data_IF_506369516255
#
_entry.id   IF_506369516255
#
_cell.length_a   1.000
_cell.length_b   1.000
_cell.length_c   1.000
_cell.angle_alpha   90.00
_cell.angle_beta   90.00
_cell.angle_gamma   90.00
#
_symmetry.space_group_name_H-M   'P 1'
#
loop_
_entity.id
_entity.type
_entity.pdbx_description
1 polymer ?
#
# COMPACT_ATOMS: atom_id res chain seq x y z
N UNK A 1 66.99 7.28 -54.94
CA UNK A 1 65.98 7.78 -55.25
C UNK A 1 64.70 7.73 -54.38
N UNK A 2 64.29 8.49 -53.87
CA UNK A 2 62.83 9.10 -53.30
C UNK A 2 61.63 8.08 -53.45
N UNK A 3 61.07 7.77 -52.34
CA UNK A 3 59.58 8.38 -52.83
C UNK A 3 59.59 8.52 -50.84
N UNK A 4 59.01 9.62 -50.16
CA UNK A 4 57.77 10.09 -49.58
C UNK A 4 56.65 9.44 -49.57
N UNK A 5 55.82 9.28 -48.63
CA UNK A 5 54.59 8.44 -48.56
C UNK A 5 54.07 9.34 -47.01
N UNK A 6 53.35 10.11 -46.98
CA UNK A 6 52.03 10.48 -47.11
C UNK A 6 50.82 9.17 -47.29
N UNK A 7 49.93 9.96 -46.29
CA UNK A 7 48.36 9.75 -46.55
C UNK A 7 47.10 9.08 -45.26
N UNK A 8 46.45 10.21 -44.81
CA UNK A 8 45.13 9.83 -44.36
C UNK A 8 44.49 9.70 -43.55
N UNK A 9 43.95 9.21 -42.70
CA UNK A 9 42.23 10.02 -42.64
C UNK A 9 41.42 9.55 -42.73
N UNK A 10 40.42 9.42 -41.79
CA UNK A 10 39.21 9.25 -41.29
C UNK A 10 39.07 9.52 -39.59
N UNK A 11 38.40 10.73 -39.61
CA UNK A 11 36.88 10.70 -39.53
C UNK A 11 35.83 9.76 -38.62
N UNK A 12 35.11 10.40 -37.85
CA UNK A 12 33.74 10.51 -37.32
C UNK A 12 33.26 8.87 -36.99
N UNK A 13 33.35 9.13 -35.29
CA UNK A 13 31.75 8.85 -35.22
C UNK A 13 31.28 9.25 -33.81
N UNK A 14 30.19 10.06 -33.19
CA UNK A 14 29.55 10.59 -32.15
C UNK A 14 28.90 9.58 -31.51
N UNK A 15 29.06 8.97 -30.74
CA UNK A 15 28.47 8.07 -29.80
C UNK A 15 27.64 8.80 -28.92
N UNK A 16 26.40 9.23 -29.43
CA UNK A 16 25.16 10.11 -28.48
C UNK A 16 24.71 8.57 -28.27
N UNK A 17 25.71 8.43 -26.45
CA UNK A 17 25.12 7.73 -25.81
C UNK A 17 23.20 7.93 -25.47
N UNK A 18 22.00 7.33 -26.47
CA UNK A 18 20.91 7.23 -26.09
C UNK A 18 21.06 6.48 -24.79
N UNK A 19 20.68 7.46 -23.65
CA UNK A 19 20.37 7.30 -22.43
C UNK A 19 18.42 6.97 -23.14
N UNK A 20 18.59 5.78 -22.76
CA UNK A 20 17.59 4.97 -22.81
C UNK A 20 16.85 4.67 -21.34
N UNK A 21 16.50 5.63 -21.18
CA UNK A 21 15.53 5.72 -19.10
C UNK A 21 15.05 4.47 -19.65
N UNK A 22 15.35 3.92 -18.81
CA UNK A 22 14.04 2.25 -18.62
C UNK A 22 12.69 3.09 -18.26
N UNK A 23 11.92 3.76 -18.28
CA UNK A 23 10.66 3.85 -18.10
C UNK A 23 9.97 2.75 -17.51
N UNK A 24 10.10 2.29 -16.09
CA UNK A 24 9.68 1.17 -15.50
C UNK A 24 7.91 0.92 -15.91
N UNK A 25 7.77 0.61 -16.94
CA UNK A 25 6.21 -0.36 -17.10
C UNK A 25 5.62 0.01 -15.56
N UNK A 26 5.17 0.87 -15.63
CA UNK A 26 4.12 1.08 -14.55
C UNK A 26 3.30 -0.34 -14.43
N UNK A 27 3.36 -1.21 -14.12
CA UNK A 27 2.46 -2.44 -13.69
C UNK A 27 1.20 -1.56 -13.74
N UNK A 28 -0.44 -1.99 -14.76
CA UNK A 28 -1.34 -1.78 -14.23
C UNK A 28 -1.64 -1.62 -12.43
N UNK A 29 -2.03 -0.19 -12.24
CA UNK A 29 -2.58 -0.42 -10.93
C UNK A 29 -4.01 -0.83 -10.67
N UNK A 30 -4.12 -2.09 -9.80
CA UNK A 30 -5.40 -2.64 -9.38
C UNK A 30 -6.04 -1.63 -8.21
N UNK A 31 -7.40 -2.08 -8.01
CA UNK A 31 -8.18 -2.07 -6.93
C UNK A 31 -8.31 -2.45 -5.70
N UNK A 32 -8.66 -1.97 -4.57
CA UNK A 32 -9.04 -3.09 -2.93
C UNK A 32 -10.51 -1.83 -2.66
N UNK A 33 -11.25 -3.12 -2.23
CA UNK A 33 -11.95 -2.47 -1.30
C UNK A 33 -12.15 -3.37 -0.30
N UNK A 34 -11.87 -2.72 0.96
CA UNK A 34 -12.01 -2.72 2.38
C UNK A 34 -12.81 -3.06 3.51
N UNK A 35 -12.87 -3.10 4.30
CA UNK A 35 -13.87 -3.25 6.15
C UNK A 35 -12.84 -3.22 6.97
N UNK A 36 -13.15 -2.51 7.89
CA UNK A 36 -12.33 -2.52 9.43
C UNK A 36 -13.65 -2.70 10.40
N UNK A 37 -13.66 -3.42 11.39
CA UNK A 37 -14.68 -3.32 12.36
C UNK A 37 -13.51 -3.14 13.63
N UNK A 38 -14.08 -1.83 14.61
CA UNK A 38 -13.35 -1.48 15.41
C UNK A 38 -14.51 -1.16 16.78
N UNK A 39 -14.27 -1.99 17.83
CA UNK A 39 -15.30 -1.70 19.14
C UNK A 39 -16.82 -1.83 18.13
N UNK A 40 -16.85 -2.71 17.45
CA UNK A 40 -18.19 -3.17 17.30
C UNK A 40 -18.71 -2.09 16.14
N UNK A 41 -17.68 -0.83 15.22
CA UNK A 41 -18.16 -0.18 14.29
C UNK A 41 -17.08 -0.30 13.21
N UNK A 42 -18.74 -0.59 12.21
CA UNK A 42 -17.23 -1.07 11.05
C UNK A 42 -17.16 0.40 10.24
N UNK A 43 -16.42 0.32 9.47
CA UNK A 43 -15.36 1.01 8.64
C UNK A 43 -15.63 0.51 6.96
N UNK A 44 -16.14 0.91 6.30
CA UNK A 44 -15.75 0.19 4.53
C UNK A 44 -15.19 1.55 3.88
N UNK A 45 -14.65 0.84 2.67
CA UNK A 45 -14.57 1.54 1.25
C UNK A 45 -14.11 0.58 0.51
N UNK A 46 -14.66 1.31 -0.43
CA UNK A 46 -14.78 0.77 -1.92
C UNK A 46 -13.56 1.24 -3.44
N UNK A 47 -12.87 0.60 -3.82
CA UNK A 47 -11.94 1.04 -5.57
C UNK A 47 -10.77 2.15 -4.61
N UNK A 48 -10.26 1.45 -3.42
CA UNK A 48 -8.78 2.42 -3.28
C UNK A 48 -7.88 1.77 -4.36
N UNK A 49 -7.02 2.62 -4.75
CA UNK A 49 -5.74 2.36 -5.63
C UNK A 49 -4.82 1.93 -5.11
N UNK A 50 -4.22 1.04 -5.56
CA UNK A 50 -3.11 0.03 -5.29
C UNK A 50 -1.82 -0.11 -6.90
N UNK A 51 -0.49 0.09 -6.52
CA UNK A 51 0.04 0.03 -7.20
C UNK A 51 0.47 -0.80 -8.09
N UNK A 52 0.18 -2.21 -8.25
CA UNK A 52 0.17 -3.31 -8.72
C UNK A 52 -1.32 -3.89 -8.58
N UNK A 53 -1.09 -5.50 -9.03
CA UNK A 53 -1.84 -6.39 -8.60
C UNK A 53 -1.65 -7.61 -8.22
N UNK A 54 -2.20 -8.42 -6.79
CA UNK A 54 -1.71 -9.33 -6.64
C UNK A 54 -1.17 -10.91 -7.70
N UNK A 55 -0.31 -11.38 -7.57
CA UNK A 55 0.48 -11.49 -6.25
C UNK A 55 1.45 -11.06 -6.17
N UNK A 56 1.85 -9.51 -6.79
CA UNK A 56 3.06 -8.92 -6.94
C UNK A 56 2.79 -7.99 -5.38
N UNK A 57 3.90 -7.78 -4.48
CA UNK A 57 4.03 -7.13 -3.62
C UNK A 57 3.61 -5.06 -4.32
N UNK A 58 2.18 -5.26 -3.42
CA UNK A 58 2.16 -3.65 -4.03
C UNK A 58 2.10 -2.52 -2.69
N UNK A 59 1.66 -1.40 -3.06
CA UNK A 59 0.77 -0.34 -1.93
C UNK A 59 -0.56 0.61 -2.14
N UNK A 60 -1.29 0.49 -1.08
CA UNK A 60 -2.36 0.79 -1.27
C UNK A 60 -2.18 2.28 -1.18
N UNK A 61 -2.80 3.10 -1.76
CA UNK A 61 -2.39 4.63 -1.86
C UNK A 61 -3.83 5.25 -0.70
N UNK A 62 -3.31 5.63 0.08
CA UNK A 62 -4.01 5.81 1.52
C UNK A 62 -4.98 7.03 0.78
N UNK A 63 -4.62 8.10 0.02
CA UNK A 63 -5.48 9.30 -0.35
C UNK A 63 -6.52 8.77 -1.17
N UNK A 64 -6.96 7.52 -1.55
CA UNK A 64 -8.00 7.24 -2.46
C UNK A 64 -8.62 6.19 -1.35
N UNK A 65 -8.60 6.12 0.28
CA UNK A 65 -9.26 5.45 0.96
C UNK A 65 -10.20 6.48 1.13
N UNK A 66 -11.52 6.33 0.73
CA UNK A 66 -12.48 7.21 1.24
C UNK A 66 -13.45 5.85 2.34
N UNK A 67 -13.41 5.94 3.56
CA UNK A 67 -13.56 5.08 4.54
C UNK A 67 -15.30 5.96 5.16
N UNK A 68 -16.25 4.99 4.81
CA UNK A 68 -17.78 5.42 5.38
C UNK A 68 -17.98 4.60 6.72
N UNK A 69 -18.17 5.20 7.89
CA UNK A 69 -17.74 4.52 8.88
C UNK A 69 -19.40 4.54 9.70
N UNK A 70 -20.17 3.64 10.59
CA UNK A 70 -21.04 3.50 11.62
C UNK A 70 -21.15 4.69 12.05
N UNK A 71 -21.76 5.41 12.76
CA UNK A 71 -22.12 6.30 13.56
C UNK A 71 -21.36 7.56 13.68
N UNK A 72 -20.52 8.18 14.55
CA UNK A 72 -19.87 9.53 14.38
C UNK A 72 -18.62 9.49 14.10
N UNK A 73 -18.47 8.22 13.80
CA UNK A 73 -16.59 8.18 13.97
C UNK A 73 -16.43 8.25 11.96
N UNK A 74 -15.26 8.99 12.13
CA UNK A 74 -14.41 8.98 10.87
C UNK A 74 -13.07 8.53 11.11
N UNK A 75 -12.57 7.40 10.09
CA UNK A 75 -11.06 7.00 9.87
C UNK A 75 -10.96 7.24 8.73
N UNK A 76 -9.08 7.14 8.61
CA UNK A 76 -8.62 7.39 7.76
C UNK A 76 -6.83 6.56 7.53
N UNK A 77 -5.96 6.24 6.42
CA UNK A 77 -5.35 5.90 6.78
C UNK A 77 -4.25 6.84 6.55
N UNK A 78 -3.03 6.80 7.66
CA UNK A 78 -1.96 8.27 7.40
C UNK A 78 -0.48 7.49 6.63
N UNK A 79 -0.41 6.11 5.85
CA UNK A 79 0.29 6.27 5.51
C UNK A 79 -0.25 4.57 4.37
N UNK A 80 0.76 4.92 2.84
CA UNK A 80 0.61 4.03 2.15
C UNK A 80 0.74 2.37 2.64
N UNK A 81 0.18 1.51 3.24
CA UNK A 81 0.39 0.59 3.39
C UNK A 81 1.22 -0.52 2.42
N UNK A 82 1.91 -1.04 2.53
CA UNK A 82 2.79 -2.20 1.46
C UNK A 82 2.16 -3.23 1.84
N UNK A 83 1.47 -4.16 1.13
CA UNK A 83 1.32 -5.46 1.10
C UNK A 83 2.10 -6.81 0.20
N UNK A 84 2.20 -7.78 1.31
CA UNK A 84 3.01 -8.79 0.50
C UNK A 84 1.98 -9.80 -0.23
N UNK A 85 2.15 -10.79 -0.76
CA UNK A 85 0.87 -12.08 -0.70
C UNK A 85 1.93 -13.22 -1.11
N UNK A 86 1.65 -14.33 -0.45
CA UNK A 86 2.11 -15.67 -0.15
C UNK A 86 1.37 -16.45 -0.21
N UNK A 87 0.61 -16.75 -1.85
CA UNK A 87 -0.03 -17.69 -2.49
C UNK A 87 0.21 -18.90 -1.71
N UNK A 88 1.19 -19.41 -1.23
CA UNK A 88 1.60 -20.63 -1.33
C UNK A 88 0.82 -21.13 0.40
N UNK A 89 1.22 -20.10 1.21
CA UNK A 89 0.27 -20.06 2.63
C UNK A 89 -1.22 -19.73 2.54
N UNK A 90 -1.66 -19.17 1.15
CA UNK A 90 -2.87 -17.98 1.09
C UNK A 90 -2.93 -16.99 2.56
N UNK A 91 -1.84 -15.80 2.55
CA UNK A 91 -1.61 -14.99 3.42
C UNK A 91 -1.24 -13.76 2.73
N UNK A 92 -2.20 -12.48 3.42
CA UNK A 92 -1.36 -11.28 2.98
C UNK A 92 -0.71 -10.89 3.96
N UNK A 93 0.37 -9.97 4.15
CA UNK A 93 1.29 -9.10 5.19
C UNK A 93 1.30 -7.41 5.19
N UNK A 94 1.42 -7.21 6.17
CA UNK A 94 1.85 -5.50 5.98
C UNK A 94 2.55 -5.34 7.04
N UNK A 95 3.63 -5.16 6.85
CA UNK A 95 4.39 -4.40 8.10
C UNK A 95 3.96 -3.27 9.08
N UNK A 96 2.92 -2.42 8.97
CA UNK A 96 2.30 -1.26 9.45
C UNK A 96 1.20 -0.94 8.33
N UNK A 97 0.22 -0.28 9.62
CA UNK A 97 -0.81 0.09 8.91
C UNK A 97 -1.02 1.16 9.76
N UNK A 98 -0.57 2.62 9.92
CA UNK A 98 -1.29 3.94 10.39
C UNK A 98 -2.82 4.13 10.21
N UNK A 99 -3.51 4.37 11.48
CA UNK A 99 -5.43 4.90 11.48
C UNK A 99 -4.91 5.84 12.03
N UNK A 100 -5.73 6.98 10.91
CA UNK A 100 -6.49 7.66 12.02
C UNK A 100 -7.92 7.67 12.75
N UNK A 101 -8.12 8.16 13.21
CA UNK A 101 -9.78 8.10 13.70
C UNK A 101 -10.15 9.10 14.54
N UNK A 102 -11.37 9.87 13.97
CA UNK A 102 -11.89 10.96 14.67
C UNK A 102 -12.82 11.03 15.49
N UNK A 103 -13.50 10.62 16.48
CA UNK A 103 -14.63 10.73 17.58
C UNK A 103 -15.22 11.79 18.15
N UNK A 104 -15.92 12.28 17.86
CA UNK A 104 -16.69 13.23 18.59
C UNK A 104 -16.04 14.73 18.86
N UNK A 105 -14.88 14.75 17.41
CA UNK A 105 -14.14 15.61 16.75
C UNK A 105 -12.85 16.13 17.98
N UNK A 106 -12.52 14.62 18.38
CA UNK A 106 -11.36 14.34 19.20
C UNK A 106 -10.62 13.10 17.89
N UNK A 107 -9.26 13.76 17.31
CA UNK A 107 -8.73 12.88 16.56
C UNK A 107 -7.33 11.83 17.34
N UNK A 108 -7.15 10.75 17.03
CA UNK A 108 -6.35 9.62 17.54
C UNK A 108 -5.96 9.01 16.57
N UNK A 109 -4.41 8.74 16.48
CA UNK A 109 -3.84 7.92 15.62
C UNK A 109 -3.21 6.88 16.37
N UNK A 110 -3.95 6.02 15.90
CA UNK A 110 -3.30 4.68 15.78
C UNK A 110 -2.82 3.29 15.09
N UNK A 111 -1.98 2.16 15.53
CA UNK A 111 -0.78 1.98 14.09
C UNK A 111 -0.79 0.22 14.62
N UNK A 112 -0.92 -0.53 13.45
CA UNK A 112 -1.28 -1.90 13.90
C UNK A 112 0.14 -3.02 13.21
N UNK A 113 1.14 -3.22 14.01
CA UNK A 113 2.27 -3.82 13.21
C UNK A 113 2.31 -4.86 12.71
N UNK A 114 3.01 -5.64 12.15
CA UNK A 114 2.84 -7.64 11.57
C UNK A 114 1.32 -8.00 11.21
N UNK A 115 0.60 -6.93 10.40
CA UNK A 115 -0.80 -7.30 10.51
C UNK A 115 -0.42 -8.66 9.28
N UNK A 116 -1.15 -9.68 9.29
CA UNK A 116 -1.27 -10.61 8.46
C UNK A 116 -2.99 -11.69 8.38
N UNK A 117 -3.35 -11.50 6.97
CA UNK A 117 -4.41 -11.49 6.54
C UNK A 117 -4.67 -13.04 6.34
N UNK A 118 -5.26 -13.81 6.33
CA UNK A 118 -5.40 -14.67 5.37
C UNK A 118 -6.73 -15.19 4.16
N UNK A 119 -6.40 -15.56 3.22
CA UNK A 119 -7.33 -16.14 1.99
C UNK A 119 -8.12 -16.52 1.87
N UNK A 120 -9.49 -15.80 1.76
CA UNK A 120 -10.93 -16.46 1.67
C UNK A 120 -10.34 -17.49 0.28
N UNK A 121 -10.90 -18.64 0.77
CA UNK A 121 -10.75 -19.57 -0.83
C UNK A 121 -11.18 -19.02 -2.04
N UNK A 122 -10.19 -19.37 -2.71
CA UNK A 122 -10.88 -19.50 -4.29
C UNK A 122 -11.23 -17.68 -4.45
N UNK A 123 -11.01 -16.99 -3.82
CA UNK A 123 -11.36 -15.17 -3.77
C UNK A 123 -9.99 -14.63 -3.64
N UNK A 124 -9.85 -13.31 -4.16
CA UNK A 124 -8.76 -12.42 -3.73
C UNK A 124 -9.14 -11.60 -2.46
N UNK A 125 -10.36 -12.16 -1.42
CA UNK A 125 -10.73 -11.53 -0.19
C UNK A 125 -9.26 -11.92 0.37
N UNK A 126 -8.96 -11.38 1.60
CA UNK A 126 -8.35 -11.47 2.38
C UNK A 126 -8.51 -11.07 4.23
N UNK A 127 -9.26 -11.56 5.09
CA UNK A 127 -9.35 -11.42 6.29
C UNK A 127 -8.67 -11.92 7.55
N UNK A 128 -8.69 -11.00 8.62
CA UNK A 128 -8.31 -11.48 9.91
C UNK A 128 -8.91 -10.70 11.06
N UNK A 129 -8.21 -10.53 12.24
CA UNK A 129 -8.61 -9.99 13.81
C UNK A 129 -8.92 -11.19 14.29
N UNK A 130 -8.58 -10.58 15.76
CA UNK A 130 -8.23 -9.93 15.84
C UNK A 130 -6.65 -8.81 16.08
N UNK A 131 -6.80 -7.66 15.56
CA UNK A 131 -5.77 -6.97 16.12
C UNK A 131 -5.48 -6.40 16.78
N UNK A 132 -4.30 -5.67 17.97
CA UNK A 132 -4.31 -4.42 18.44
C UNK A 132 -3.39 -3.38 17.95
N UNK A 133 -3.93 -2.43 18.07
CA UNK A 133 -3.55 -1.19 17.30
C UNK A 133 -3.01 -0.15 18.71
N UNK A 134 -1.88 0.05 18.79
CA UNK A 134 -0.83 0.98 19.70
C UNK A 134 -1.37 2.20 19.20
N UNK A 135 -1.69 3.37 20.41
CA UNK A 135 -1.89 4.74 19.87
C UNK A 135 -0.65 4.98 19.53
N UNK A 136 -0.58 5.80 18.80
CA UNK A 136 0.92 6.26 17.98
C UNK A 136 0.99 8.01 18.29
N UNK A 137 -0.27 8.45 18.30
CA UNK A 137 -1.12 10.09 18.27
C UNK A 137 -2.27 10.39 19.03
N UNK A 138 -2.64 12.10 19.35
CA UNK A 138 -3.44 12.37 19.68
C UNK A 138 -3.37 12.80 21.55
N UNK A 139 -4.72 13.30 21.51
CA UNK A 139 -4.82 13.73 23.17
C UNK A 139 -4.91 12.62 24.01
N UNK A 140 -4.55 13.08 25.32
CA UNK A 140 -5.23 11.86 26.23
C UNK A 140 -6.39 11.00 26.61
N UNK A 141 -7.33 11.97 25.85
CA UNK A 141 -8.83 11.43 25.57
C UNK A 141 -8.92 9.90 24.83
N UNK A 142 -7.73 9.62 24.22
CA UNK A 142 -7.85 8.75 23.36
C UNK A 142 -7.07 7.38 24.05
N UNK A 143 -7.99 6.65 23.59
CA UNK A 143 -7.60 5.15 24.72
C UNK A 143 -5.71 4.95 23.89
N UNK A 144 -4.62 4.12 24.94
CA UNK A 144 -3.96 3.81 24.93
C UNK A 144 -3.56 2.67 24.01
N UNK A 145 -4.40 1.94 22.97
CA UNK A 145 -5.01 0.91 22.38
C UNK A 145 -5.76 0.90 22.31
N UNK A 146 -6.54 0.16 21.01
CA UNK A 146 -7.58 -0.21 20.44
C UNK A 146 -7.93 -1.79 20.12
N UNK A 147 -9.06 -2.26 19.72
CA UNK A 147 -9.06 -3.56 19.09
C UNK A 147 -9.49 -3.31 18.12
N UNK A 148 -8.97 -3.87 16.80
CA UNK A 148 -9.62 -4.02 15.30
C UNK A 148 -10.14 -5.21 15.56
N UNK A 149 -11.22 -5.73 15.84
CA UNK A 149 -11.93 -6.75 15.85
C UNK A 149 -11.60 -8.14 14.58
N UNK A 150 -11.96 -7.28 13.44
CA UNK A 150 -12.03 -7.89 12.37
C UNK A 150 -11.29 -6.90 10.71
N UNK A 151 -10.17 -7.50 10.26
CA UNK A 151 -10.10 -6.65 8.74
C UNK A 151 -10.39 -7.02 8.07
N UNK A 152 -11.03 -7.00 6.71
CA UNK A 152 -11.02 -7.28 5.08
C UNK A 152 -10.70 -6.79 4.13
N UNK A 153 -9.95 -7.24 3.13
CA UNK A 153 -9.38 -6.93 2.27
C UNK A 153 -10.21 -7.43 0.62
N UNK A 154 -10.59 -6.95 -0.14
CA UNK A 154 -10.60 -7.82 -1.66
C UNK A 154 -10.13 -7.09 -2.60
N UNK A 155 -9.12 -7.57 -3.32
CA UNK A 155 -7.93 -6.85 -4.48
C UNK A 155 -8.72 -7.36 -5.82
N UNK A 156 -9.28 -6.46 -6.80
CA UNK A 156 -9.53 -6.47 -8.15
C UNK A 156 -8.32 -5.95 -9.43
#
# INVERSE_FOLDING_TARGET
>A
MKPVRTLVGLTVAASAALLLGSNAAYAAGGQVDGSITVAGSTCTWTNASTSDVPPNTLTIDHTTVSASCGGSISASLGNDPSVTFDDSTGTATSPEIDVSATVAGISCGYQVTDLTVSRQSGTRTYTGGPYTAAKTSGSFLCPGSETVDSVSLTFH
#
